data_IF_815871916756
#
_entry.id   IF_815871916756
#
_cell.length_a   1.000
_cell.length_b   1.000
_cell.length_c   1.000
_cell.angle_alpha   90.00
_cell.angle_beta   90.00
_cell.angle_gamma   90.00
#
_symmetry.space_group_name_H-M   'P 1'
#
loop_
_entity.id
_entity.type
_entity.pdbx_description
1 polymer ?
#
# COMPACT_ATOMS: atom_id res chain seq x y z
N UNK A 1 1.04 0.36 25.64
CA UNK A 1 -0.73 0.55 24.72
C UNK A 1 -0.66 1.39 24.06
N UNK A 2 0.21 2.17 23.54
CA UNK A 2 0.11 3.07 22.78
C UNK A 2 0.60 3.12 21.18
N UNK A 3 1.42 1.82 20.69
CA UNK A 3 1.20 1.48 19.03
C UNK A 3 0.43 1.32 18.16
N UNK A 4 -0.41 1.01 18.38
CA UNK A 4 -1.88 0.92 17.98
C UNK A 4 -2.52 1.98 17.52
N UNK A 5 -2.68 2.85 17.89
CA UNK A 5 -3.44 4.66 17.32
C UNK A 5 -2.59 5.20 16.43
N UNK A 6 -0.78 4.95 16.90
CA UNK A 6 -0.45 6.06 16.12
C UNK A 6 -0.49 5.53 14.56
N UNK A 7 -0.25 4.57 14.35
CA UNK A 7 -0.50 4.01 12.88
C UNK A 7 -1.81 4.33 12.07
N UNK A 8 -2.97 4.85 12.71
CA UNK A 8 -3.85 5.48 12.12
C UNK A 8 -3.51 7.07 12.03
N UNK A 9 -2.94 7.97 13.00
CA UNK A 9 -2.78 9.21 12.45
C UNK A 9 -1.93 9.35 11.69
N UNK A 10 -0.70 8.82 11.72
CA UNK A 10 0.28 8.67 10.36
C UNK A 10 -0.65 8.94 9.66
N UNK A 11 -1.00 7.85 8.92
CA UNK A 11 -2.18 7.12 7.75
C UNK A 11 -3.08 8.61 7.15
N UNK A 12 -3.47 9.11 8.15
CA UNK A 12 -4.15 10.33 7.46
C UNK A 12 -3.16 11.63 7.40
N UNK A 13 -2.37 11.63 7.71
CA UNK A 13 -1.05 12.97 7.62
C UNK A 13 -0.18 12.44 5.94
N UNK A 14 -0.30 10.97 6.23
CA UNK A 14 0.37 10.30 4.67
C UNK A 14 -0.73 10.50 3.53
N UNK A 15 -2.01 10.43 3.98
CA UNK A 15 -3.05 10.69 2.82
C UNK A 15 -3.26 12.14 2.56
N UNK A 16 -2.94 13.42 3.32
CA UNK A 16 -3.15 14.95 3.25
C UNK A 16 -1.91 15.51 2.86
N UNK A 17 -0.97 14.76 2.95
CA UNK A 17 0.61 15.55 2.66
C UNK A 17 1.25 14.84 1.40
N UNK A 18 0.50 13.65 1.03
CA UNK A 18 1.22 13.18 -0.61
C UNK A 18 0.68 13.88 -1.82
N UNK A 19 1.25 15.12 -1.80
CA UNK A 19 1.50 15.69 -3.18
C UNK A 19 2.78 15.22 -4.31
N UNK A 20 3.62 15.19 -3.26
CA UNK A 20 4.85 14.41 -3.82
C UNK A 20 5.32 13.22 -4.12
N UNK A 21 4.94 12.16 -3.40
CA UNK A 21 5.19 10.69 -3.49
C UNK A 21 4.12 9.56 -4.05
N UNK A 22 3.67 10.55 -5.42
CA UNK A 22 3.09 9.85 -6.63
C UNK A 22 3.54 9.84 -7.43
N UNK A 23 5.01 10.44 -7.38
CA UNK A 23 6.03 10.17 -8.98
C UNK A 23 7.10 8.66 -8.91
N UNK A 24 7.01 8.13 -7.39
CA UNK A 24 7.49 6.53 -7.78
C UNK A 24 6.66 6.11 -8.27
N UNK A 25 5.42 5.77 -8.03
CA UNK A 25 4.31 5.39 -9.19
C UNK A 25 5.04 4.85 -10.51
N UNK A 26 5.58 5.28 -10.84
CA UNK A 26 5.04 5.90 -12.49
C UNK A 26 6.60 5.09 -13.59
N UNK A 27 7.83 4.74 -12.71
CA UNK A 27 9.42 4.74 -13.30
C UNK A 27 9.47 3.04 -13.36
N UNK A 28 8.78 2.68 -14.57
CA UNK A 28 9.01 1.18 -15.78
C UNK A 28 8.59 1.49 -17.19
N UNK A 29 9.03 2.11 -18.40
CA UNK A 29 9.40 1.82 -19.57
C UNK A 29 9.00 0.16 -19.68
N UNK A 30 8.08 0.71 -20.02
CA UNK A 30 7.76 -0.55 -20.77
C UNK A 30 5.80 -0.63 -21.73
N UNK A 31 5.99 0.09 -22.88
CA UNK A 31 4.73 0.02 -23.58
C UNK A 31 3.37 -0.89 -23.50
N UNK A 32 2.15 -0.62 -23.35
CA UNK A 32 1.33 -0.80 -23.39
C UNK A 32 0.13 -0.24 -22.52
N UNK A 33 -0.67 0.47 -23.50
CA UNK A 33 -1.94 1.43 -22.86
C UNK A 33 -2.50 0.74 -21.64
N UNK A 34 -2.19 -0.27 -21.66
CA UNK A 34 -3.05 -0.90 -20.68
C UNK A 34 -2.58 -0.56 -19.33
N UNK A 35 -1.23 -0.64 -19.25
CA UNK A 35 -0.46 -0.35 -17.98
C UNK A 35 -0.56 1.28 -17.12
N UNK A 36 -1.09 2.46 -18.73
CA UNK A 36 -0.98 3.80 -17.91
C UNK A 36 -2.72 3.47 -17.20
N UNK A 37 -3.50 3.09 -17.89
CA UNK A 37 -5.00 3.06 -17.54
C UNK A 37 -4.95 2.54 -15.68
N UNK A 38 -4.67 1.34 -15.74
CA UNK A 38 -4.42 1.07 -14.64
C UNK A 38 -3.75 1.91 -13.29
N UNK A 39 -2.65 2.60 -13.80
CA UNK A 39 -1.58 3.56 -13.05
C UNK A 39 -2.52 4.19 -12.92
N UNK A 40 -2.95 5.05 -13.49
CA UNK A 40 -4.04 6.49 -13.18
C UNK A 40 -5.20 6.27 -12.43
N UNK A 41 -5.70 4.92 -12.03
CA UNK A 41 -6.78 4.74 -11.43
C UNK A 41 -6.09 4.62 -9.78
N UNK A 42 -5.01 4.18 -9.65
CA UNK A 42 -3.98 4.45 -8.34
C UNK A 42 -3.29 5.72 -8.14
N UNK A 43 -3.66 6.59 -8.82
CA UNK A 43 -3.78 7.74 -8.62
C UNK A 43 -5.16 8.27 -8.35
N UNK A 44 -6.17 8.01 -8.14
CA UNK A 44 -7.92 8.24 -7.73
C UNK A 44 -7.52 8.55 -6.06
N UNK A 45 -7.43 9.30 -5.54
CA UNK A 45 -7.63 8.83 -3.96
C UNK A 45 -8.51 9.00 -3.37
N UNK A 46 -9.79 8.52 -3.79
CA UNK A 46 -11.00 7.78 -3.70
C UNK A 46 -10.30 6.12 -3.81
N UNK A 47 -10.32 5.74 -4.97
CA UNK A 47 -9.89 4.29 -4.57
C UNK A 47 -8.71 3.42 -3.63
N UNK A 48 -7.68 4.86 -3.69
CA UNK A 48 -6.61 4.34 -2.93
C UNK A 48 -7.05 4.31 -1.42
N UNK A 49 -7.51 5.19 -0.78
CA UNK A 49 -8.55 4.97 0.37
C UNK A 49 -9.27 3.57 0.33
N UNK A 50 -10.18 2.95 -0.65
CA UNK A 50 -10.75 2.09 -0.27
C UNK A 50 -9.60 0.89 -0.81
N UNK A 51 -8.87 1.05 -1.77
CA UNK A 51 -8.01 -0.04 -1.68
C UNK A 51 -6.98 -0.45 -0.28
N UNK A 52 -6.27 0.79 0.34
CA UNK A 52 -5.47 0.76 1.15
C UNK A 52 -6.23 -0.01 2.66
N UNK A 53 -7.98 0.70 3.14
CA UNK A 53 -8.55 -0.16 3.75
C UNK A 53 -8.34 -1.18 4.09
N UNK A 54 -9.01 -1.40 2.79
CA UNK A 54 -9.10 -3.36 2.75
C UNK A 54 -7.78 -4.23 2.66
N UNK A 55 -6.55 -3.37 1.99
CA UNK A 55 -5.17 -4.13 2.10
C UNK A 55 -5.16 -3.75 4.01
N UNK A 56 -5.27 -3.22 4.59
CA UNK A 56 -5.33 -3.04 6.28
C UNK A 56 -6.11 -4.03 6.90
N UNK A 57 -7.21 -4.66 6.71
CA UNK A 57 -7.74 -5.24 7.08
C UNK A 57 -6.97 -7.17 6.79
N UNK A 58 -6.67 -7.26 6.03
CA UNK A 58 -5.82 -8.32 5.74
C UNK A 58 -4.62 -8.60 6.21
N UNK A 59 -4.39 -8.50 7.44
CA UNK A 59 -2.84 -8.84 8.66
C UNK A 59 -2.04 -9.63 8.22
N UNK A 60 -2.51 -10.98 7.66
CA UNK A 60 -1.79 -11.74 7.30
C UNK A 60 -0.71 -11.72 6.02
N UNK A 61 -1.37 -10.28 5.52
CA UNK A 61 -0.22 -9.63 4.42
C UNK A 61 1.07 -8.90 5.21
N UNK A 62 0.40 -7.80 5.66
CA UNK A 62 1.99 -7.07 6.32
C UNK A 62 2.18 -7.27 8.03
N UNK A 63 1.62 -8.10 8.89
CA UNK A 63 2.00 -8.02 10.09
C UNK A 63 2.53 -9.58 10.29
N UNK A 64 3.71 -9.50 10.37
CA UNK A 64 5.08 -10.72 10.68
C UNK A 64 4.41 -11.15 11.85
N UNK A 65 4.01 -11.13 12.75
CA UNK A 65 3.34 -11.77 14.04
C UNK A 65 2.09 -12.36 13.62
N UNK A 66 1.45 -11.86 12.75
CA UNK A 66 0.14 -12.51 12.65
C UNK A 66 0.54 -14.38 12.47
N UNK A 67 -0.32 -15.01 12.60
CA UNK A 67 -0.16 -16.99 12.65
C UNK A 67 0.18 -17.23 11.17
N UNK A 68 -0.68 -16.73 10.00
CA UNK A 68 -1.04 -16.82 9.33
C UNK A 68 0.13 -16.38 8.21
N UNK A 69 1.11 -15.52 8.74
CA UNK A 69 1.81 -14.44 7.87
C UNK A 69 2.87 -15.89 6.84
N UNK A 70 3.56 -16.62 6.98
CA UNK A 70 4.29 -17.07 6.52
C UNK A 70 3.77 -18.85 6.22
N UNK A 71 2.20 -19.05 6.17
CA UNK A 71 1.52 -19.74 5.19
C UNK A 71 1.14 -19.30 3.93
N UNK A 72 2.02 -19.52 3.02
CA UNK A 72 2.08 -19.07 1.30
C UNK A 72 0.80 -19.48 1.06
N UNK A 73 -0.15 -20.21 1.05
CA UNK A 73 -1.78 -21.09 0.85
C UNK A 73 -2.63 -20.35 0.83
N UNK A 74 -2.67 -19.59 2.45
CA UNK A 74 -3.35 -18.63 2.76
C UNK A 74 -3.37 -17.16 2.53
N UNK A 75 -1.95 -16.93 2.09
CA UNK A 75 -1.21 -15.15 1.92
C UNK A 75 -1.73 -15.42 0.20
N UNK A 76 -1.71 -16.13 -0.66
CA UNK A 76 -1.93 -16.69 -1.78
C UNK A 76 -3.38 -16.33 -2.18
N UNK A 77 -4.25 -16.62 -1.43
CA UNK A 77 -5.79 -16.79 -1.33
C UNK A 77 -6.05 -15.11 -0.85
N UNK A 78 -5.42 -14.58 -0.16
CA UNK A 78 -5.90 -13.33 0.02
C UNK A 78 -5.75 -12.59 -0.27
N UNK A 79 -4.41 -12.83 -1.52
CA UNK A 79 -4.10 -11.63 -2.55
C UNK A 79 -4.62 -11.90 -3.63
N UNK A 80 -5.22 -12.82 -3.83
CA UNK A 80 -6.27 -13.36 -4.69
C UNK A 80 -7.98 -12.42 -4.54
N UNK A 81 -8.48 -12.81 -3.16
CA UNK A 81 -9.48 -11.96 -2.61
C UNK A 81 -9.28 -10.54 -3.15
N UNK A 82 -7.93 -10.04 -2.79
CA UNK A 82 -7.25 -8.54 -2.82
C UNK A 82 -8.07 -7.98 -4.69
N UNK A 83 -7.06 -8.83 -5.28
CA UNK A 83 -6.78 -9.14 -6.77
C UNK A 83 -8.55 -8.74 -7.11
N UNK A 84 -9.09 -10.13 -6.78
CA UNK A 84 -10.73 -9.53 -7.44
C UNK A 84 -11.31 -8.34 -6.95
N UNK A 85 -10.64 -7.91 -5.66
CA UNK A 85 -11.65 -5.99 -5.35
C UNK A 85 -11.52 -5.45 -6.44
N UNK A 86 -9.60 -5.23 -6.99
CA UNK A 86 -9.43 -4.65 -8.01
C UNK A 86 -9.91 -4.67 -9.02
N UNK A 87 -9.76 -5.75 -9.55
CA UNK A 87 -10.53 -6.06 -10.59
C UNK A 87 -11.82 -5.32 -10.74
N UNK A 88 -12.68 -5.26 -10.30
CA UNK A 88 -14.02 -4.49 -10.05
C UNK A 88 -14.31 -3.54 -10.62
N UNK A 89 -12.71 -2.79 -10.52
CA UNK A 89 -12.87 -1.56 -11.02
C UNK A 89 -11.62 -1.15 -12.41
N UNK A 90 -10.75 -2.39 -12.27
CA UNK A 90 -9.60 -2.26 -13.10
C UNK A 90 -9.68 -4.17 -13.62
N UNK A 91 -10.60 -4.13 -14.63
CA UNK A 91 -10.67 -5.80 -15.00
C UNK A 91 -9.28 -6.11 -15.31
N UNK A 92 -8.39 -5.56 -15.98
CA UNK A 92 -7.17 -6.37 -16.67
C UNK A 92 -5.55 -6.32 -15.34
N UNK A 93 -6.41 -5.80 -14.25
CA UNK A 93 -4.81 -5.79 -13.22
C UNK A 93 -4.87 -7.36 -12.76
N UNK A 94 -3.52 -8.06 -12.60
CA UNK A 94 -2.86 -8.57 -12.54
C UNK A 94 -2.17 -9.06 -11.13
N UNK A 95 -1.93 -10.09 -10.59
CA UNK A 95 -1.24 -10.62 -9.32
C UNK A 95 -0.45 -10.00 -9.49
N UNK A 96 0.79 -9.85 -10.42
CA UNK A 96 2.32 -9.00 -10.27
C UNK A 96 2.03 -7.81 -9.92
N UNK A 97 1.49 -6.80 -10.93
CA UNK A 97 1.01 -5.94 -10.81
C UNK A 97 0.32 -5.32 -9.56
N UNK A 98 -0.17 -5.92 -8.75
CA UNK A 98 -1.00 -5.96 -7.46
C UNK A 98 0.08 -6.23 -6.14
N UNK A 99 0.73 -7.18 -6.76
CA UNK A 99 2.01 -7.68 -5.40
C UNK A 99 3.52 -6.31 -5.33
N UNK A 100 3.58 -5.93 -6.66
CA UNK A 100 3.83 -4.53 -7.17
C UNK A 100 4.00 -3.33 -6.36
N UNK A 101 2.55 -2.84 -6.34
CA UNK A 101 2.09 -1.92 -5.50
C UNK A 101 1.99 -2.02 -4.22
N UNK A 102 1.51 -3.57 -3.87
CA UNK A 102 2.01 -3.05 -2.49
C UNK A 102 3.47 -3.16 -1.87
N UNK A 103 3.94 -3.85 -3.24
CA UNK A 103 5.87 -3.40 -2.60
C UNK A 103 6.29 -1.87 -1.96
N UNK A 104 5.24 -1.11 -3.37
CA UNK A 104 5.49 0.23 -3.31
C UNK A 104 5.06 0.66 -2.29
N UNK A 105 3.99 0.59 -2.00
CA UNK A 105 3.23 0.94 -0.97
C UNK A 105 4.03 0.57 0.65
N UNK A 106 4.35 -0.74 1.03
CA UNK A 106 5.56 -0.80 2.06
C UNK A 106 6.06 -0.35 2.29
N UNK A 107 7.28 -0.17 1.35
CA UNK A 107 8.02 0.70 1.23
C UNK A 107 8.30 2.32 1.37
N UNK A 108 7.08 3.19 1.15
CA UNK A 108 6.43 4.44 1.45
C UNK A 108 5.88 4.18 2.71
N UNK A 109 5.82 3.30 3.28
CA UNK A 109 5.06 3.89 4.61
C UNK A 109 6.37 3.36 5.72
N UNK A 110 7.25 2.25 5.40
CA UNK A 110 8.58 2.13 6.00
C UNK A 110 9.31 3.42 6.04
N UNK A 111 9.77 4.21 4.90
CA UNK A 111 10.40 5.49 4.47
C UNK A 111 9.33 6.32 5.44
N UNK A 112 8.67 6.88 5.63
CA UNK A 112 7.97 7.45 6.13
C UNK A 112 7.47 7.47 7.80
N UNK A 113 7.96 6.12 8.50
CA UNK A 113 7.50 5.70 9.61
C UNK A 113 8.78 6.14 10.01
N UNK A 114 9.91 5.74 9.15
CA UNK A 114 11.63 5.99 10.06
C UNK A 114 11.64 6.94 10.04
N UNK A 115 11.38 8.27 9.15
CA UNK A 115 11.36 9.71 8.88
C UNK A 115 10.47 10.13 10.62
N UNK A 116 9.53 9.55 10.67
CA UNK A 116 8.71 10.14 11.87
C UNK A 116 9.40 9.86 12.71
N UNK A 117 10.11 8.60 12.84
CA UNK A 117 10.53 8.11 14.12
C UNK A 117 12.03 8.67 14.35
N UNK A 118 13.08 9.28 13.47
CA UNK A 118 14.12 9.63 13.70
C UNK A 118 14.12 10.70 13.95
N UNK A 119 12.67 11.76 13.65
CA UNK A 119 12.14 13.52 13.95
C UNK A 119 11.81 13.29 15.66
N UNK A 120 11.27 12.14 15.97
CA UNK A 120 11.20 11.92 17.52
C UNK A 120 12.24 11.69 18.65
N UNK A 121 13.19 11.20 17.43
CA UNK A 121 14.46 10.75 18.56
C UNK A 121 15.67 11.97 18.39
N UNK A 122 15.58 12.40 17.50
CA UNK A 122 16.80 13.66 17.71
C UNK A 122 16.13 14.90 17.98
N UNK A 123 15.18 15.30 18.67
CA UNK A 123 14.61 16.27 19.89
C UNK A 123 14.62 17.07 18.98
N UNK A 124 13.91 17.58 17.56
CA UNK A 124 13.90 18.80 17.29
C UNK A 124 13.05 19.63 17.73
N UNK A 125 13.32 20.61 18.69
CA UNK A 125 12.88 21.64 19.71
C UNK A 125 12.43 22.57 18.85
#
# INVERSE_FOLDING_TARGET
MQAEFHACALYIKLTHKCRTCMEEIGTEVTSNRNKEKMNNKFKDPEFMSQFIDKYREKRNLWEVKHSAYYNKRVRKATLERLLAFVQTLIPEATMEILERKIGILRNMYRREHNKSQASLRSGAS
#
